data_IF_972141137782
#
_entry.id   IF_972141137782
#
_cell.length_a   1.000
_cell.length_b   1.000
_cell.length_c   1.000
_cell.angle_alpha   90.00
_cell.angle_beta   90.00
_cell.angle_gamma   90.00
#
_symmetry.space_group_name_H-M   'P 1'
#
loop_
_entity.id
_entity.type
_entity.pdbx_description
1 polymer ?
#
# COMPACT_ATOMS: atom_id res chain seq x y z
N UNK A 1 18.33 5.40 6.33
CA UNK A 1 16.90 6.62 5.38
C UNK A 1 15.57 5.54 5.66
N UNK A 2 14.81 6.33 5.73
CA UNK A 2 13.20 5.64 5.73
C UNK A 2 12.31 6.13 4.49
N UNK A 3 11.76 5.27 4.16
CA UNK A 3 10.56 5.26 2.84
C UNK A 3 9.47 5.15 3.67
N UNK A 4 8.15 5.70 3.70
CA UNK A 4 7.01 5.70 3.96
C UNK A 4 6.21 5.82 3.08
N UNK A 5 5.03 4.86 2.38
CA UNK A 5 4.52 4.82 1.47
C UNK A 5 3.20 4.02 1.04
N UNK A 6 2.67 4.16 0.53
CA UNK A 6 1.37 3.21 0.97
C UNK A 6 0.89 3.39 -1.14
N UNK A 7 0.88 1.87 -1.60
CA UNK A 7 0.40 1.88 -3.27
C UNK A 7 -1.05 1.97 -3.27
N UNK A 8 -1.79 1.90 -2.70
CA UNK A 8 -2.96 1.87 -2.92
C UNK A 8 -3.48 3.24 -2.41
N UNK A 9 -2.79 4.19 -2.62
CA UNK A 9 -2.88 5.76 -2.36
C UNK A 9 -2.33 6.87 -3.85
N UNK A 10 -1.48 5.97 -4.36
CA UNK A 10 -0.99 6.89 -5.20
C UNK A 10 -1.59 7.29 -6.72
N UNK A 11 -2.76 8.19 -6.71
CA UNK A 11 -3.15 8.81 -7.34
C UNK A 11 -2.34 9.87 -8.61
N UNK A 12 -0.97 10.36 -8.43
CA UNK A 12 0.01 11.54 -9.09
C UNK A 12 0.52 10.89 -10.58
N UNK A 13 0.06 9.76 -10.71
CA UNK A 13 1.09 9.39 -12.14
C UNK A 13 0.52 10.15 -13.57
N UNK A 14 -0.57 10.66 -13.02
CA UNK A 14 -0.01 12.18 -14.72
C UNK A 14 0.80 13.30 -14.40
N UNK A 15 1.39 13.67 -12.96
CA UNK A 15 2.09 14.04 -13.13
C UNK A 15 3.54 13.51 -13.10
N UNK A 16 3.89 12.21 -14.00
CA UNK A 16 5.35 11.61 -13.61
C UNK A 16 5.40 10.58 -12.48
N UNK A 17 4.45 10.49 -11.19
CA UNK A 17 4.85 9.93 -9.91
C UNK A 17 4.87 8.34 -10.58
N UNK A 18 6.51 7.31 -10.71
CA UNK A 18 6.01 6.02 -10.57
C UNK A 18 5.68 5.50 -9.82
N UNK A 19 4.85 4.68 -9.47
CA UNK A 19 4.61 3.74 -8.54
C UNK A 19 5.83 2.92 -8.37
N UNK A 20 6.62 2.12 -9.63
CA UNK A 20 7.43 1.04 -10.01
C UNK A 20 8.61 1.36 -9.02
N UNK A 21 8.61 2.87 -8.70
CA UNK A 21 10.20 3.18 -7.83
C UNK A 21 10.26 2.43 -6.49
N UNK A 22 8.63 2.37 -5.73
CA UNK A 22 8.77 2.00 -4.81
C UNK A 22 8.48 0.54 -4.71
N UNK A 23 7.68 -0.07 -5.92
CA UNK A 23 7.77 -1.72 -5.99
C UNK A 23 8.65 -2.28 -5.59
N UNK A 24 9.93 -1.33 -6.48
CA UNK A 24 11.40 -1.85 -6.51
C UNK A 24 12.44 -1.34 -5.66
N UNK A 25 11.97 -0.49 -4.72
CA UNK A 25 13.05 -0.02 -3.59
C UNK A 25 14.03 -1.19 -3.52
N UNK A 26 13.85 -2.54 -2.97
CA UNK A 26 15.24 -3.71 -2.66
C UNK A 26 16.02 -3.81 -3.96
N UNK A 27 15.58 -2.94 -4.91
CA UNK A 27 16.50 -3.03 -6.10
C UNK A 27 17.55 -2.23 -5.76
N UNK A 28 17.08 -0.99 -5.62
CA UNK A 28 18.44 0.24 -5.12
C UNK A 28 19.32 0.07 -3.71
N UNK A 29 17.86 -0.38 -3.12
CA UNK A 29 19.00 -0.79 -1.69
C UNK A 29 18.45 -1.99 -1.26
N UNK A 30 18.98 -2.66 -1.31
CA UNK A 30 19.08 -4.68 -1.60
C UNK A 30 19.05 -4.73 -0.13
N UNK A 31 20.24 -4.17 0.75
CA UNK A 31 19.64 -4.23 2.45
C UNK A 31 18.51 -3.36 3.43
N UNK A 32 17.86 -3.14 2.32
CA UNK A 32 16.36 -2.23 3.17
C UNK A 32 15.59 -3.47 3.67
N UNK A 33 14.92 -3.39 4.94
CA UNK A 33 13.74 -3.95 5.60
C UNK A 33 12.63 -2.74 5.49
N UNK A 34 11.82 -4.21 5.26
CA UNK A 34 10.35 -4.05 4.71
C UNK A 34 9.56 -4.15 5.78
N UNK A 35 8.99 -3.44 6.24
CA UNK A 35 7.40 -3.32 7.48
C UNK A 35 6.10 -3.19 6.86
N UNK A 36 5.37 -4.14 6.67
CA UNK A 36 4.15 -4.11 6.29
C UNK A 36 3.04 -3.48 7.65
N UNK A 37 2.43 -2.29 7.14
CA UNK A 37 1.66 -2.10 8.46
C UNK A 37 0.16 -1.91 7.89
N UNK A 38 -0.90 -3.46 8.04
CA UNK A 38 -1.50 -3.80 7.85
C UNK A 38 -2.93 -3.63 8.75
N UNK A 39 -3.01 -3.15 9.87
CA UNK A 39 -3.75 -3.12 11.37
C UNK A 39 -3.98 -1.35 10.59
N UNK A 40 -5.67 -1.14 10.37
CA UNK A 40 -6.16 -0.17 10.00
C UNK A 40 -6.93 0.39 11.82
N UNK A 41 -6.65 1.29 12.06
CA UNK A 41 -7.16 1.87 13.08
C UNK A 41 -8.00 3.17 13.25
N UNK A 42 -8.38 3.63 12.03
CA UNK A 42 -9.26 5.18 11.41
C UNK A 42 -10.40 4.43 10.97
N UNK A 43 -11.30 3.45 10.13
CA UNK A 43 -12.27 3.08 9.80
C UNK A 43 -12.96 1.96 10.14
N UNK A 44 -14.18 1.70 10.36
CA UNK A 44 -15.51 0.46 10.69
C UNK A 44 -14.93 -0.97 9.85
N UNK A 45 -15.07 -2.06 10.15
CA UNK A 45 -14.87 -3.08 9.52
C UNK A 45 -15.89 -2.78 7.75
N UNK A 46 -16.84 -2.66 7.87
CA UNK A 46 -17.25 -2.60 6.59
C UNK A 46 -16.40 -1.88 5.45
N UNK A 47 -16.15 -0.80 6.40
CA UNK A 47 -15.30 0.31 5.57
C UNK A 47 -13.84 -0.07 4.78
N UNK A 48 -13.51 -0.89 5.76
CA UNK A 48 -12.15 -1.48 5.52
C UNK A 48 -12.32 -2.33 4.09
N UNK A 49 -13.28 -3.05 4.02
CA UNK A 49 -13.66 -4.28 3.44
C UNK A 49 -14.05 -3.82 2.18
N UNK A 50 -15.14 -2.90 2.01
CA UNK A 50 -15.47 -2.10 0.91
C UNK A 50 -14.30 -2.04 0.27
N UNK A 51 -12.93 -1.05 0.91
CA UNK A 51 -11.92 -0.53 -0.01
C UNK A 51 -10.81 -2.08 -0.47
N UNK A 52 -11.50 -2.94 0.32
CA UNK A 52 -9.86 -4.18 -0.23
C UNK A 52 -10.70 -5.24 -0.93
N UNK A 53 -12.27 -4.67 -1.12
CA UNK A 53 -12.52 -5.15 -2.43
C UNK A 53 -12.18 -4.69 -4.02
N UNK A 54 -12.59 -3.11 -3.85
CA UNK A 54 -11.98 -2.19 -4.89
C UNK A 54 -10.47 -2.74 -5.26
N UNK A 55 -9.69 -2.77 -4.26
CA UNK A 55 -8.21 -2.86 -4.54
C UNK A 55 -7.36 -3.76 -5.30
N UNK A 56 -8.34 -5.16 -4.77
CA UNK A 56 -7.96 -6.27 -5.50
C UNK A 56 -7.99 -6.60 -6.73
N UNK A 57 -8.67 -5.41 -7.95
CA UNK A 57 -8.47 -5.12 -9.46
C UNK A 57 -7.44 -4.82 -9.62
N UNK A 58 -6.60 -4.05 -8.60
CA UNK A 58 -5.20 -3.77 -9.19
C UNK A 58 -4.06 -4.71 -9.43
N UNK A 59 -3.51 -4.76 -10.60
CA UNK A 59 -2.50 -5.65 -11.74
C UNK A 59 -1.43 -5.39 -10.52
N UNK A 60 -0.97 -4.22 -10.44
CA UNK A 60 0.93 -3.59 -9.98
C UNK A 60 0.64 -3.01 -8.49
N UNK A 61 0.21 -4.07 -7.46
CA UNK A 61 0.58 -3.47 -6.30
C UNK A 61 1.18 -4.51 -5.36
N UNK A 62 1.05 -4.34 -4.21
CA UNK A 62 1.96 -5.30 -2.90
C UNK A 62 0.35 -5.95 -2.69
N UNK A 63 0.56 -7.18 -2.54
CA UNK A 63 0.05 -8.24 -2.05
C UNK A 63 -0.75 -7.63 -0.43
N UNK A 64 -1.39 -6.78 -0.04
CA UNK A 64 -1.74 -6.96 1.58
C UNK A 64 -3.02 -6.75 1.65
N UNK A 65 -3.73 -7.07 2.35
CA UNK A 65 -5.30 -7.23 3.24
C UNK A 65 -4.95 -6.20 4.59
N UNK A 66 -5.80 -5.41 4.12
CA UNK A 66 -5.83 -4.23 5.58
C UNK A 66 -7.04 -4.79 6.56
N UNK A 67 -6.67 -4.74 7.92
CA UNK A 67 -7.63 -5.64 8.83
C UNK A 67 -8.35 -4.36 9.57
N UNK A 68 -9.33 -4.02 10.14
CA UNK A 68 -9.68 -2.79 10.94
C UNK A 68 -9.36 -3.37 12.48
N UNK A 69 -8.88 -2.86 12.85
CA UNK A 69 -8.68 -2.76 14.45
C UNK A 69 -10.13 -3.04 15.40
N UNK A 70 -10.57 -1.89 15.03
CA UNK A 70 -12.19 -1.96 15.60
C UNK A 70 -12.96 -2.94 14.95
N UNK A 71 -13.77 -3.82 15.77
CA UNK A 71 -15.06 -4.60 16.13
C UNK A 71 -16.29 -3.76 15.16
#
# INVERSE_FOLDING_TARGET
MTLIGDDFQSIYGWRGALMENFLNVKKYWPDIQMFKLQTNYRSRPHIVEAGNQVIKNNTQQYEKDVIAHRT
#
